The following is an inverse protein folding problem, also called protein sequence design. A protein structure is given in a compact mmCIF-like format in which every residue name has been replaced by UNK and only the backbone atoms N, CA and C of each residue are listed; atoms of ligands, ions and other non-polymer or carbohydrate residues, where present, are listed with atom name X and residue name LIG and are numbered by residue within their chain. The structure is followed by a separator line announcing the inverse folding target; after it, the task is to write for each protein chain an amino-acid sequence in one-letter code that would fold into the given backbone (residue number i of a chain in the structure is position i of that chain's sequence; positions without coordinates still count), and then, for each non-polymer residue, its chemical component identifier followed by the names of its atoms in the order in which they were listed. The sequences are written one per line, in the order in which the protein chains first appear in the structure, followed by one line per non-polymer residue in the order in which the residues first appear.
data_IF_314216839021
#
_entry.id   IF_314216839021
#
_cell.length_a   1.000
_cell.length_b   1.000
_cell.length_c   1.000
_cell.angle_alpha   90.00
_cell.angle_beta   90.00
_cell.angle_gamma   90.00
#
_symmetry.space_group_name_H-M   'P 1'
#
loop_
_entity.id
_entity.type
_entity.pdbx_description
1 polymer ?
#
# COMPACT_ATOMS: atom_id res chain seq x y z
N UNK A 1 2.49 14.70 2.90
CA UNK A 1 1.05 14.14 2.72
C UNK A 1 1.51 12.81 2.29
N UNK A 2 1.09 11.61 3.36
CA UNK A 2 1.54 10.60 3.30
C UNK A 2 1.21 9.91 1.83
N UNK A 3 1.76 9.10 1.20
CA UNK A 3 1.65 8.66 -0.09
C UNK A 3 2.46 7.01 -0.30
N UNK A 4 1.83 6.14 -1.71
CA UNK A 4 1.93 4.83 -1.52
C UNK A 4 2.40 5.31 -2.83
N UNK A 5 3.30 4.43 -3.32
CA UNK A 5 3.78 4.34 -4.83
C UNK A 5 3.87 2.77 -5.19
N UNK A 6 2.69 2.36 -6.40
CA UNK A 6 2.76 1.14 -6.42
C UNK A 6 2.57 0.65 -7.84
N UNK A 7 3.11 0.47 -8.23
CA UNK A 7 3.40 -0.28 -9.91
C UNK A 7 3.52 1.38 -10.86
N UNK A 8 4.49 1.94 -10.38
CA UNK A 8 4.68 3.28 -10.32
C UNK A 8 3.48 4.46 -10.74
N UNK A 9 2.59 4.42 -9.93
CA UNK A 9 1.67 5.02 -9.63
C UNK A 9 1.59 5.49 -8.04
N UNK A 10 1.61 6.81 -8.22
CA UNK A 10 1.62 7.86 -6.82
C UNK A 10 0.27 7.71 -5.93
N UNK A 11 -0.51 7.62 -5.26
CA UNK A 11 -1.38 6.85 -4.35
C UNK A 11 -1.37 8.24 -3.33
N UNK A 12 -2.14 8.82 -2.98
CA UNK A 12 -2.55 10.25 -1.89
C UNK A 12 -2.96 9.22 -0.84
N UNK A 13 -2.37 9.32 -0.08
CA UNK A 13 -3.37 8.32 1.09
C UNK A 13 -3.04 9.08 2.50
N UNK A 14 -4.20 8.53 3.55
CA UNK A 14 -4.47 9.32 4.21
C UNK A 14 -3.26 8.40 5.66
N UNK A 15 -3.10 9.28 6.74
CA UNK A 15 -2.15 9.06 7.30
C UNK A 15 -2.13 7.83 8.39
N UNK A 16 -3.43 7.43 8.43
CA UNK A 16 -4.01 5.84 9.31
C UNK A 16 -3.66 5.06 8.42
N UNK A 17 -3.65 5.34 6.82
CA UNK A 17 -3.50 3.68 6.35
C UNK A 17 -2.34 4.18 5.93
N UNK A 18 -1.27 4.97 5.90
CA UNK A 18 0.28 4.90 6.14
C UNK A 18 0.69 3.85 7.06
N UNK A 19 0.14 4.20 8.35
CA UNK A 19 0.82 3.34 9.18
C UNK A 19 0.43 1.82 9.24
N UNK A 20 -1.10 1.68 9.02
CA UNK A 20 -1.52 0.18 8.37
C UNK A 20 -0.63 -0.45 7.41
N UNK A 21 -0.46 0.47 6.30
CA UNK A 21 0.38 -0.24 4.93
C UNK A 21 1.75 -0.69 5.69
N UNK A 22 2.65 0.39 6.55
CA UNK A 22 3.69 0.11 6.96
C UNK A 22 3.74 -1.02 7.92
N UNK A 23 2.56 -1.02 9.07
CA UNK A 23 2.93 -2.32 9.64
C UNK A 23 2.16 -3.52 8.92
N UNK A 24 1.56 -3.60 7.65
CA UNK A 24 1.19 -4.91 7.10
C UNK A 24 2.63 -4.98 6.43
N UNK A 25 3.09 -4.27 6.00
CA UNK A 25 4.63 -4.84 4.96
C UNK A 25 5.34 -5.40 5.64
N UNK A 26 5.76 -4.84 7.57
CA UNK A 26 6.53 -5.72 8.34
C UNK A 26 6.01 -7.50 8.51
N UNK A 27 4.99 -7.31 8.28
CA UNK A 27 4.22 -8.60 9.00
C UNK A 27 4.43 -9.36 7.29
N UNK A 28 4.58 -8.78 5.97
CA UNK A 28 4.82 -9.67 4.94
C UNK A 28 6.22 -10.09 5.11
N UNK A 29 7.30 -9.12 5.66
CA UNK A 29 9.03 -9.24 5.72
C UNK A 29 8.83 -10.41 6.66
N UNK A 30 8.32 -10.57 7.36
CA UNK A 30 8.09 -11.65 8.70
C UNK A 30 7.03 -12.79 8.26
N UNK A 31 6.65 -13.18 7.05
CA UNK A 31 6.26 -14.09 6.32
C UNK A 31 4.70 -14.35 6.99
N UNK A 32 4.09 -13.91 7.96
CA UNK A 32 2.99 -13.96 8.45
C UNK A 32 1.81 -13.78 7.53
N UNK A 33 1.65 -13.10 6.60
CA UNK A 33 0.65 -12.84 5.47
C UNK A 33 1.15 -13.25 3.70
N UNK A 34 -0.25 -13.87 2.97
CA UNK A 34 -0.21 -14.59 1.58
C UNK A 34 -0.43 -12.68 0.95
N UNK A 35 -0.68 -11.91 1.02
CA UNK A 35 -0.82 -10.87 0.60
C UNK A 35 -2.20 -9.86 1.15
N UNK A 36 -2.14 -8.60 0.78
CA UNK A 36 -2.87 -7.41 1.05
C UNK A 36 -3.94 -7.05 0.06
N UNK A 37 -4.90 -6.76 0.40
CA UNK A 37 -5.79 -5.92 -0.54
C UNK A 37 -5.76 -4.98 -0.04
N UNK A 38 -6.31 -3.87 -1.00
CA UNK A 38 -6.28 -2.37 -0.46
C UNK A 38 -7.10 -1.75 -1.55
N UNK A 39 -8.18 -1.15 -1.29
CA UNK A 39 -9.01 0.08 -2.29
C UNK A 39 -8.69 1.45 -1.40
N UNK A 40 -8.21 1.88 -3.27
CA UNK A 40 -8.16 3.30 -3.20
C UNK A 40 -8.67 4.35 -4.35
N UNK A 41 -8.96 5.57 -3.72
CA UNK A 41 -9.39 6.66 -5.12
C UNK A 41 -8.41 7.02 -5.60
N UNK A 42 -8.09 7.06 -6.95
CA UNK A 42 -7.28 7.82 -7.55
C UNK A 42 -7.80 8.53 -8.88
N UNK A 43 -7.73 10.02 -8.68
CA UNK A 43 -8.33 10.52 -10.01
C UNK A 43 -9.42 10.98 -10.17
N UNK A 44 -10.60 10.02 -9.21
CA UNK A 44 -12.14 10.13 -9.24
C UNK A 44 -12.25 8.62 -9.63
N UNK A 45 -11.12 7.78 -10.17
CA UNK A 45 -11.73 6.31 -9.86
C UNK A 45 -10.72 5.43 -8.79
N UNK A 46 -11.94 4.24 -8.44
CA UNK A 46 -11.35 3.83 -7.44
C UNK A 46 -10.86 2.23 -7.86
N UNK A 47 -9.59 2.16 -7.37
CA UNK A 47 -8.17 1.09 -7.70
C UNK A 47 -8.66 0.16 -6.84
N UNK A 48 -8.17 -0.89 -7.19
CA UNK A 48 -8.64 -2.17 -6.41
C UNK A 48 -6.46 -3.15 -6.53
N UNK A 49 -6.03 -2.46 -5.55
CA UNK A 49 -4.78 -3.31 -5.29
C UNK A 49 -4.58 -4.39 -4.14
N UNK A 50 -3.23 -5.47 -5.57
CA UNK A 50 -3.50 -6.45 -4.61
C UNK A 50 -1.99 -6.31 -4.16
N UNK A 51 -1.45 -6.45 -3.62
CA UNK A 51 0.15 -6.22 -2.49
C UNK A 51 0.38 -7.85 -2.24
N UNK A 52 1.30 -8.64 -2.42
CA UNK A 52 2.19 -9.80 -2.57
C UNK A 52 3.31 -9.39 -2.02
N UNK A 53 3.72 -10.31 -1.59
CA UNK A 53 5.29 -10.39 -1.05
C UNK A 53 5.95 -10.33 -2.13
N UNK A 54 7.29 -9.79 -2.18
CA UNK A 54 7.82 -9.25 -3.63
C UNK A 54 7.56 -8.41 -4.14
N UNK A 55 6.54 -8.12 -4.41
CA UNK A 55 6.40 -6.79 -5.42
C UNK A 55 7.30 -5.08 -4.71
N UNK A 56 7.37 -4.86 -5.42
CA UNK A 56 7.52 -3.12 -5.16
C UNK A 56 6.67 -2.56 -4.82
N UNK A 57 6.97 -1.63 -3.49
CA UNK A 57 5.79 -0.64 -3.21
C UNK A 57 7.16 0.21 -2.33
N UNK A 58 6.46 1.33 -2.40
CA UNK A 58 7.29 2.66 -1.38
C UNK A 58 6.39 3.38 -1.14
N UNK A 59 6.48 3.58 0.49
CA UNK A 59 5.71 4.71 1.38
C UNK A 59 6.80 5.94 1.58
N UNK A 60 5.98 7.06 1.22
CA UNK A 60 6.45 8.44 1.29
C UNK A 60 5.80 9.14 2.51
N UNK A 61 6.61 10.17 3.19
CA UNK A 61 5.63 10.32 4.34
C UNK A 61 5.35 12.34 3.94
#
# INVERSE_FOLDING_TARGET
MPSLIFNGVTYGISQTRFEATRELLARFAEGHTLGVTMSLTHDGARHHLFITPGVPITLVE
#
